data_IF_542300010891
#
_entry.id   IF_542300010891
#
_cell.length_a   1.000
_cell.length_b   1.000
_cell.length_c   1.000
_cell.angle_alpha   90.00
_cell.angle_beta   90.00
_cell.angle_gamma   90.00
#
_symmetry.space_group_name_H-M   'P 1'
#
loop_
_entity.id
_entity.type
_entity.pdbx_description
1 polymer ?
#
# COMPACT_ATOMS: atom_id res chain seq x y z
N UNK A 1 22.85 27.02 40.63
CA UNK A 1 22.18 27.18 39.42
C UNK A 1 23.58 26.78 38.11
N UNK A 2 24.21 26.42 38.24
CA UNK A 2 25.70 26.33 37.49
C UNK A 2 26.30 24.79 36.61
N UNK A 3 25.25 23.76 36.86
CA UNK A 3 25.94 21.76 36.42
C UNK A 3 25.25 22.00 35.61
N UNK A 4 24.02 22.61 34.91
CA UNK A 4 23.54 21.81 33.77
C UNK A 4 24.08 22.28 32.41
N UNK A 5 25.22 23.48 32.20
CA UNK A 5 25.62 24.45 31.14
C UNK A 5 26.59 23.29 30.65
N UNK A 6 27.69 22.90 31.49
CA UNK A 6 28.35 21.90 31.02
C UNK A 6 28.30 20.79 30.48
N UNK A 7 27.37 19.63 30.73
CA UNK A 7 27.22 18.36 30.06
C UNK A 7 26.62 18.52 29.05
N UNK A 8 26.32 19.90 28.73
CA UNK A 8 25.37 20.17 26.81
C UNK A 8 26.62 20.24 25.96
N UNK A 9 27.70 21.12 26.21
CA UNK A 9 28.48 21.38 26.34
C UNK A 9 30.07 19.99 25.76
N UNK A 10 29.72 19.20 26.68
CA UNK A 10 30.74 18.01 26.31
C UNK A 10 30.66 17.20 25.09
N UNK A 11 28.75 16.95 24.87
CA UNK A 11 28.44 16.95 24.00
C UNK A 11 28.05 17.37 22.74
N UNK A 12 28.66 18.25 22.50
CA UNK A 12 28.55 19.10 21.34
C UNK A 12 30.06 19.17 20.54
N UNK A 13 31.37 19.27 21.85
CA UNK A 13 32.60 19.47 21.24
C UNK A 13 33.03 17.71 20.65
N UNK A 14 32.03 16.60 20.82
CA UNK A 14 32.66 15.35 20.65
C UNK A 14 31.97 15.33 18.77
N UNK A 15 31.44 16.27 18.18
CA UNK A 15 30.67 16.34 16.77
C UNK A 15 31.84 16.60 15.99
N UNK A 16 32.70 17.17 16.41
CA UNK A 16 33.82 17.36 15.27
C UNK A 16 35.39 16.98 15.38
N UNK A 17 35.75 15.99 14.04
CA UNK A 17 36.65 15.69 13.91
C UNK A 17 36.87 14.09 14.66
N UNK A 18 35.67 13.12 13.80
CA UNK A 18 36.10 11.97 13.89
C UNK A 18 36.34 11.53 12.25
N UNK A 19 37.31 11.30 11.42
CA UNK A 19 37.53 10.62 10.03
C UNK A 19 36.62 9.40 9.92
N UNK A 20 36.28 9.43 8.91
CA UNK A 20 35.46 8.22 8.14
C UNK A 20 36.42 7.17 7.95
N UNK A 21 37.08 6.45 9.13
CA UNK A 21 37.81 5.11 8.83
C UNK A 21 36.44 4.05 8.32
N UNK A 22 36.24 3.92 6.94
CA UNK A 22 35.30 2.99 6.36
C UNK A 22 35.80 1.99 7.04
N UNK A 23 36.30 1.62 8.24
CA UNK A 23 36.36 -0.15 8.51
C UNK A 23 35.04 -0.93 8.45
N UNK A 24 34.62 -1.69 7.26
CA UNK A 24 34.44 -3.05 7.07
C UNK A 24 32.62 -3.49 7.66
N UNK A 25 32.16 -2.51 7.80
CA UNK A 25 31.28 -2.64 8.78
C UNK A 25 29.50 -2.76 7.91
N UNK A 26 29.32 -4.26 7.81
CA UNK A 26 28.15 -4.50 7.01
C UNK A 26 27.16 -3.94 7.73
N UNK A 27 26.12 -3.31 6.96
CA UNK A 27 24.77 -2.64 7.16
C UNK A 27 24.23 -3.77 7.13
N UNK A 28 23.54 -4.71 8.47
CA UNK A 28 22.46 -5.78 8.26
C UNK A 28 21.15 -4.96 8.13
N UNK A 29 20.94 -5.56 7.28
CA UNK A 29 19.15 -5.33 6.47
C UNK A 29 18.06 -5.97 7.40
N UNK A 30 17.50 -5.55 8.71
CA UNK A 30 16.67 -6.43 8.88
C UNK A 30 15.81 -7.14 7.74
N UNK A 31 15.81 -7.96 7.40
CA UNK A 31 14.74 -9.20 6.34
C UNK A 31 13.91 -8.56 7.32
N UNK A 32 12.65 -7.38 7.64
CA UNK A 32 11.21 -7.95 8.46
C UNK A 32 10.46 -8.46 7.39
N UNK A 33 10.45 -9.97 7.87
CA UNK A 33 9.39 -10.72 6.99
C UNK A 33 8.71 -10.12 6.27
N UNK A 34 8.82 -10.29 4.52
CA UNK A 34 7.83 -9.54 3.80
C UNK A 34 6.62 -10.82 4.05
N UNK A 35 5.89 -10.48 5.17
CA UNK A 35 4.70 -10.90 5.57
C UNK A 35 4.34 -10.89 4.31
N UNK A 36 3.81 -11.91 3.23
CA UNK A 36 2.93 -11.91 2.14
C UNK A 36 1.37 -11.35 2.83
N UNK A 37 1.35 -9.54 2.54
CA UNK A 37 0.23 -8.88 2.87
C UNK A 37 -0.63 -9.48 1.96
N UNK A 38 -1.16 -10.62 2.86
CA UNK A 38 -2.46 -11.15 2.20
C UNK A 38 -3.48 -10.13 1.53
N UNK A 39 -3.73 -10.03 0.07
CA UNK A 39 -4.12 -8.93 -0.44
C UNK A 39 -5.40 -8.66 -0.02
N UNK A 40 -6.01 -7.45 0.06
CA UNK A 40 -7.44 -7.29 0.49
C UNK A 40 -8.38 -7.49 -0.48
N UNK A 41 -8.66 -8.89 -0.45
CA UNK A 41 -9.98 -8.87 -1.61
C UNK A 41 -11.20 -8.10 -1.47
N UNK A 42 -11.86 -7.28 -2.24
CA UNK A 42 -12.83 -6.08 -1.92
C UNK A 42 -13.80 -6.64 -3.07
N UNK A 43 -15.32 -7.13 -2.54
CA UNK A 43 -16.21 -7.42 -3.16
C UNK A 43 -17.16 -6.39 -3.56
N UNK A 44 -17.28 -6.26 -5.08
CA UNK A 44 -18.24 -5.22 -5.41
C UNK A 44 -19.36 -5.95 -6.25
N UNK A 45 -20.64 -5.82 -5.68
CA UNK A 45 -22.29 -6.16 -6.76
C UNK A 45 -22.33 -5.21 -7.70
N UNK A 46 -22.80 -5.60 -8.65
CA UNK A 46 -23.42 -4.61 -10.41
C UNK A 46 -24.48 -4.76 -10.49
N UNK A 47 -25.32 -4.30 -11.40
CA UNK A 47 -26.70 -4.79 -11.85
C UNK A 47 -26.79 -4.26 -13.56
N UNK A 48 -26.36 -5.37 -14.12
CA UNK A 48 -26.37 -4.84 -15.42
C UNK A 48 -27.89 -4.56 -16.01
N UNK A 49 -28.17 -3.27 -15.87
CA UNK A 49 -29.77 -2.82 -16.66
C UNK A 49 -29.29 -2.68 -18.41
N UNK A 50 -28.19 -1.83 -18.63
CA UNK A 50 -27.75 -1.78 -20.46
C UNK A 50 -26.22 -2.55 -20.39
N UNK A 51 -26.14 -2.40 -21.81
CA UNK A 51 -24.79 -2.53 -22.07
C UNK A 51 -23.75 -1.45 -21.56
N UNK A 52 -24.08 -0.27 -20.92
CA UNK A 52 -23.21 0.55 -20.96
C UNK A 52 -22.84 0.55 -19.28
N UNK A 53 -23.17 -0.27 -18.50
CA UNK A 53 -22.73 -0.67 -17.55
C UNK A 53 -21.80 -1.59 -17.55
N UNK A 54 -21.31 -1.72 -18.49
CA UNK A 54 -20.16 -2.72 -18.54
C UNK A 54 -18.53 -1.96 -18.06
N UNK A 55 -18.76 -0.69 -18.56
CA UNK A 55 -17.68 0.54 -18.16
C UNK A 55 -17.05 0.26 -16.65
N UNK A 56 -17.87 0.58 -16.07
CA UNK A 56 -17.35 0.62 -14.16
C UNK A 56 -17.51 -0.91 -13.82
N UNK A 57 -18.26 -1.96 -14.38
CA UNK A 57 -17.43 -3.59 -14.12
C UNK A 57 -16.11 -3.40 -14.43
N UNK A 58 -15.79 -3.05 -15.79
CA UNK A 58 -14.06 -3.07 -16.46
C UNK A 58 -13.30 -2.52 -15.35
N UNK A 59 -13.68 -1.64 -15.18
CA UNK A 59 -12.99 -0.39 -13.99
C UNK A 59 -12.47 -1.14 -12.71
N UNK A 60 -13.64 -1.48 -12.29
CA UNK A 60 -13.62 -2.42 -10.91
C UNK A 60 -12.58 -3.86 -11.04
N UNK A 61 -12.31 -4.27 -12.08
CA UNK A 61 -11.63 -5.12 -11.75
C UNK A 61 -10.04 -5.33 -12.39
N UNK A 62 -10.13 -3.57 -13.24
CA UNK A 62 -8.70 -3.23 -13.61
C UNK A 62 -7.99 -2.80 -12.69
N UNK A 63 -8.84 -2.43 -11.08
CA UNK A 63 -8.12 -2.17 -9.89
C UNK A 63 -7.25 -3.19 -9.07
N UNK A 64 -7.64 -3.91 -9.68
CA UNK A 64 -6.67 -5.71 -9.02
C UNK A 64 -7.65 -6.33 -7.64
N UNK A 65 -7.55 -7.39 -7.09
CA UNK A 65 -7.84 -7.63 -5.78
C UNK A 65 -9.65 -7.55 -5.95
N UNK A 66 -9.94 -6.93 -6.62
CA UNK A 66 -11.33 -7.68 -6.87
C UNK A 66 -12.11 -8.50 -7.10
N UNK A 67 -13.56 -9.05 -6.37
CA UNK A 67 -14.32 -9.61 -7.08
C UNK A 67 -15.22 -9.30 -7.06
N UNK A 68 -16.12 -8.98 -8.74
CA UNK A 68 -17.26 -8.69 -9.01
C UNK A 68 -18.18 -10.09 -8.82
N UNK A 69 -19.23 -9.68 -8.47
CA UNK A 69 -20.75 -9.72 -8.57
C UNK A 69 -21.61 -9.07 -9.48
N UNK A 70 -22.03 -10.19 -10.26
CA UNK A 70 -23.05 -9.37 -11.67
C UNK A 70 -24.45 -9.49 -11.73
N UNK A 71 -25.33 -9.01 -11.48
CA UNK A 71 -26.60 -9.74 -11.74
C UNK A 71 -26.86 -9.10 -13.20
N UNK A 72 -27.38 -10.17 -13.85
CA UNK A 72 -27.67 -10.08 -15.41
C UNK A 72 -28.99 -10.31 -15.58
N UNK A 73 -29.79 -10.53 -14.81
CA UNK A 73 -31.28 -10.91 -14.91
C UNK A 73 -32.19 -9.73 -15.93
N UNK A 74 -31.90 -8.04 -15.09
CA UNK A 74 -32.79 -7.51 -15.84
C UNK A 74 -32.26 -7.06 -17.15
N UNK A 75 -30.85 -7.15 -17.82
CA UNK A 75 -30.31 -7.36 -19.33
C UNK A 75 -30.94 -8.41 -20.07
N UNK A 76 -31.04 -9.65 -19.67
CA UNK A 76 -31.83 -10.97 -20.12
C UNK A 76 -32.38 -11.08 -20.30
N UNK A 77 -33.95 -10.64 -19.25
CA UNK A 77 -35.68 -10.28 -19.43
C UNK A 77 -35.47 -9.54 -20.82
N UNK A 78 -34.45 -8.26 -20.85
CA UNK A 78 -35.31 -7.22 -22.41
C UNK A 78 -34.51 -8.03 -23.29
N UNK A 79 -33.36 -8.96 -23.43
CA UNK A 79 -32.83 -9.66 -24.87
C UNK A 79 -33.97 -10.76 -25.04
N UNK A 80 -35.06 -11.11 -24.28
CA UNK A 80 -35.93 -12.40 -24.70
C UNK A 80 -37.33 -11.47 -25.95
N UNK A 81 -36.60 -10.28 -26.46
CA UNK A 81 -37.41 -9.93 -27.20
C UNK A 81 -36.43 -9.68 -28.44
N UNK A 82 -36.27 -10.95 -29.39
CA UNK A 82 -36.02 -10.81 -30.83
C UNK A 82 -36.78 -11.88 -31.68
#
# INVERSE_FOLDING_TARGET
MKNFLSKLKDTFSASESETLEADGGFLELEASEIQDKKAKIIIKPFMLESFEDVKPVLDALRAGYTIVLLNIAPLKDKDIVE
#
